data_IF_501914055554
#
_entry.id   IF_501914055554
#
_cell.length_a   1.000
_cell.length_b   1.000
_cell.length_c   1.000
_cell.angle_alpha   90.00
_cell.angle_beta   90.00
_cell.angle_gamma   90.00
#
_symmetry.space_group_name_H-M   'P 1'
#
loop_
_entity.id
_entity.type
_entity.pdbx_description
1 polymer ?
#
# COMPACT_ATOMS: atom_id res chain seq x y z
N UNK A 1 -20.54 -11.82 -54.43
CA UNK A 1 -19.45 -10.87 -54.09
C UNK A 1 -20.22 -9.92 -53.21
N UNK A 2 -21.66 -10.12 -52.59
CA UNK A 2 -21.87 -9.19 -51.32
C UNK A 2 -21.65 -9.88 -49.94
N UNK A 3 -21.63 -11.27 -50.35
CA UNK A 3 -21.33 -12.04 -48.78
C UNK A 3 -19.83 -11.97 -47.92
N UNK A 4 -18.96 -12.03 -49.51
CA UNK A 4 -17.61 -11.24 -49.16
C UNK A 4 -17.13 -10.27 -48.39
N UNK A 5 -18.03 -8.86 -48.96
CA UNK A 5 -17.55 -7.63 -48.14
C UNK A 5 -18.81 -7.44 -46.82
N UNK A 6 -20.04 -7.93 -46.49
CA UNK A 6 -20.12 -8.18 -45.45
C UNK A 6 -19.06 -8.55 -44.60
N UNK A 7 -18.86 -9.89 -44.78
CA UNK A 7 -18.04 -11.12 -44.08
C UNK A 7 -16.31 -9.68 -43.54
N UNK A 8 -15.92 -9.13 -44.42
CA UNK A 8 -14.72 -8.27 -44.75
C UNK A 8 -15.21 -7.35 -43.38
N UNK A 9 -16.30 -6.74 -43.79
CA UNK A 9 -16.56 -5.37 -42.75
C UNK A 9 -16.79 -6.11 -41.47
N UNK A 10 -17.57 -7.16 -41.18
CA UNK A 10 -17.86 -7.51 -39.84
C UNK A 10 -16.43 -8.05 -39.24
N UNK A 11 -15.15 -8.19 -40.08
CA UNK A 11 -14.18 -8.91 -39.65
C UNK A 11 -13.21 -7.15 -39.14
N UNK A 12 -13.53 -6.23 -39.65
CA UNK A 12 -13.04 -5.28 -39.88
C UNK A 12 -13.69 -4.60 -37.88
N UNK A 13 -15.20 -4.49 -37.60
CA UNK A 13 -15.39 -4.47 -36.79
C UNK A 13 -14.95 -5.09 -35.74
N UNK A 14 -14.71 -6.41 -35.74
CA UNK A 14 -14.05 -7.11 -34.44
C UNK A 14 -12.86 -6.95 -34.03
N UNK A 15 -11.95 -6.52 -35.47
CA UNK A 15 -10.52 -6.03 -34.76
C UNK A 15 -10.70 -4.61 -33.98
N UNK A 16 -11.45 -3.98 -34.65
CA UNK A 16 -11.48 -2.35 -33.77
C UNK A 16 -11.92 -2.94 -32.54
N UNK A 17 -13.10 -3.61 -31.91
CA UNK A 17 -13.13 -3.69 -30.90
C UNK A 17 -12.42 -4.60 -30.13
N UNK A 18 -11.43 -5.70 -30.60
CA UNK A 18 -10.66 -6.36 -30.11
C UNK A 18 -9.45 -5.19 -29.71
N UNK A 19 -8.98 -4.53 -30.13
CA UNK A 19 -8.47 -3.35 -29.85
C UNK A 19 -8.25 -2.03 -29.14
N UNK A 20 -9.87 -1.55 -28.51
CA UNK A 20 -10.37 -1.26 -27.55
C UNK A 20 -10.43 -1.68 -26.42
N UNK A 21 -10.22 -3.09 -26.26
CA UNK A 21 -10.09 -3.98 -24.65
C UNK A 21 -8.64 -3.82 -24.96
N UNK A 22 -7.69 -4.60 -25.33
CA UNK A 22 -6.45 -4.72 -25.49
C UNK A 22 -5.80 -3.20 -24.86
N UNK A 23 -6.09 -2.04 -25.46
CA UNK A 23 -5.87 -0.49 -24.67
C UNK A 23 -6.44 -0.37 -23.42
N UNK A 24 -7.99 -1.01 -22.87
CA UNK A 24 -8.07 -0.43 -21.52
C UNK A 24 -7.55 -1.22 -21.01
N UNK A 25 -7.37 -2.54 -21.21
CA UNK A 25 -6.89 -3.56 -20.40
C UNK A 25 -5.50 -3.32 -20.36
N UNK A 26 -4.67 -2.86 -20.99
CA UNK A 26 -3.44 -2.37 -21.02
C UNK A 26 -3.38 -0.63 -20.01
N UNK A 27 -4.28 0.23 -20.63
CA UNK A 27 -4.07 1.26 -19.30
C UNK A 27 -4.34 0.95 -17.95
N UNK A 28 -5.46 -0.69 -17.78
CA UNK A 28 -5.49 -0.65 -16.31
C UNK A 28 -4.17 -1.63 -15.95
N UNK A 29 -3.14 -2.46 -16.58
CA UNK A 29 -2.22 -3.01 -16.41
C UNK A 29 -1.19 -1.92 -16.08
N UNK A 30 -0.77 -0.96 -16.49
CA UNK A 30 -0.25 0.58 -16.80
C UNK A 30 -0.10 1.09 -15.30
N UNK A 31 -1.86 1.43 -14.86
CA UNK A 31 -2.46 1.88 -13.20
C UNK A 31 -1.62 0.62 -12.18
N UNK A 32 -1.99 -0.43 -12.96
CA UNK A 32 -1.14 -1.59 -12.22
C UNK A 32 -0.04 -1.86 -11.93
N UNK A 33 0.97 -1.47 -12.68
CA UNK A 33 2.63 -1.77 -12.81
C UNK A 33 2.99 -0.52 -11.86
N UNK A 34 2.20 0.66 -12.31
CA UNK A 34 2.59 1.82 -11.23
C UNK A 34 3.04 1.35 -9.47
N UNK A 35 2.74 0.15 -8.99
CA UNK A 35 2.64 -0.04 -8.09
C UNK A 35 3.90 -1.50 -7.48
N UNK A 36 4.64 -1.43 -8.30
CA UNK A 36 5.81 -2.18 -8.35
C UNK A 36 6.81 -1.70 -6.85
N UNK A 37 6.18 -1.92 -5.90
CA UNK A 37 7.32 -1.35 -4.76
C UNK A 37 8.65 -2.08 -5.23
N UNK A 38 9.29 -1.14 -4.87
CA UNK A 38 10.94 -1.15 -5.09
C UNK A 38 11.66 -1.87 -3.93
N UNK A 39 11.68 -3.55 -4.23
CA UNK A 39 11.90 -4.40 -3.33
C UNK A 39 13.45 -4.21 -3.30
N UNK A 40 13.86 -3.13 -2.08
CA UNK A 40 15.66 -3.18 -1.80
C UNK A 40 15.74 -4.44 -0.57
N UNK A 41 16.63 -5.25 -1.60
CA UNK A 41 16.55 -6.70 -0.48
C UNK A 41 17.23 -5.82 0.85
N UNK A 42 16.62 -6.08 1.97
CA UNK A 42 16.86 -5.66 3.54
C UNK A 42 18.39 -6.26 4.07
N UNK A 43 19.80 -5.30 4.28
CA UNK A 43 20.90 -5.37 4.27
C UNK A 43 21.03 -6.33 5.89
N UNK A 44 22.19 -6.88 6.48
CA UNK A 44 22.29 -6.92 7.86
C UNK A 44 22.16 -6.05 9.25
N UNK A 45 22.57 -4.80 8.84
CA UNK A 45 22.23 -3.50 9.35
C UNK A 45 21.19 -2.95 9.24
N UNK A 46 20.49 -3.02 8.51
CA UNK A 46 18.82 -2.71 8.30
C UNK A 46 18.16 -3.83 9.28
N UNK A 47 18.49 -4.71 9.59
CA UNK A 47 17.68 -5.65 9.94
C UNK A 47 17.72 -5.49 11.55
N UNK A 48 18.77 -4.77 12.20
CA UNK A 48 19.28 -4.55 13.50
C UNK A 48 18.23 -3.05 13.86
N UNK A 49 18.47 -2.38 12.71
CA UNK A 49 16.95 -0.99 12.76
C UNK A 49 15.91 -0.97 12.50
N UNK A 50 15.52 -2.47 11.69
CA UNK A 50 13.94 -2.77 11.82
C UNK A 50 13.56 -3.62 12.80
N UNK A 51 14.66 -4.22 13.64
CA UNK A 51 14.21 -4.84 15.00
C UNK A 51 14.11 -3.66 16.15
N UNK A 52 14.94 -2.98 16.15
CA UNK A 52 15.04 -1.98 17.42
C UNK A 52 13.67 -0.63 16.97
N UNK A 53 13.17 -0.63 15.69
CA UNK A 53 11.59 0.39 15.69
C UNK A 53 10.44 -0.82 15.97
N UNK A 54 10.72 -1.99 15.18
CA UNK A 54 9.88 -3.00 16.19
C UNK A 54 9.01 -2.89 18.25
N UNK A 55 10.48 -3.04 18.83
CA UNK A 55 10.34 -2.72 19.92
C UNK A 55 10.19 -1.37 20.32
N UNK A 56 9.71 -0.08 19.81
CA UNK A 56 8.90 0.83 19.73
C UNK A 56 7.97 0.93 20.11
N UNK A 57 7.10 -0.31 19.55
CA UNK A 57 5.87 -0.92 18.94
C UNK A 57 5.58 -1.91 20.12
N UNK A 58 6.19 -2.84 20.47
CA UNK A 58 6.55 -3.94 21.11
C UNK A 58 5.25 -3.40 22.62
N UNK A 59 5.38 -2.59 23.25
CA UNK A 59 4.05 -2.21 24.31
C UNK A 59 2.48 -1.46 23.78
N UNK A 60 2.19 -1.93 22.69
CA UNK A 60 1.24 -1.52 22.05
C UNK A 60 0.46 -3.05 22.07
N UNK A 61 -0.89 -3.49 23.06
CA UNK A 61 -1.03 -4.77 22.81
C UNK A 61 -2.34 -5.03 21.22
N UNK A 62 -2.42 -3.73 21.34
CA UNK A 62 -3.31 -3.94 19.95
C UNK A 62 -3.09 -3.30 18.92
N UNK A 63 -1.62 -3.27 18.30
CA UNK A 63 -1.15 -2.35 17.22
C UNK A 63 -0.13 -3.86 16.70
N UNK A 64 -0.49 -4.51 15.81
CA UNK A 64 0.33 -4.87 14.72
C UNK A 64 1.23 -4.52 13.64
N UNK A 65 2.60 -4.64 13.87
CA UNK A 65 3.77 -3.91 12.70
C UNK A 65 3.06 -5.19 11.60
N UNK A 66 3.04 -4.27 10.10
CA UNK A 66 3.47 -5.15 9.48
C UNK A 66 4.34 -5.09 8.21
N UNK A 67 5.12 -3.78 8.21
CA UNK A 67 6.32 -3.41 7.23
C UNK A 67 7.01 -2.08 7.94
N UNK A 68 8.73 -2.23 7.43
CA UNK A 68 8.93 -0.80 7.77
C UNK A 68 10.13 -0.82 6.68
N UNK A 69 10.06 0.11 6.24
CA UNK A 69 11.22 0.67 4.62
C UNK A 69 11.95 1.95 5.26
N UNK A 70 12.83 1.62 4.92
CA UNK A 70 13.76 3.03 5.07
C UNK A 70 14.16 3.44 3.35
N UNK A 71 13.72 4.51 3.63
CA UNK A 71 13.56 5.60 1.80
C UNK A 71 15.24 6.17 1.74
N UNK A 72 15.36 6.32 0.84
CA UNK A 72 16.99 7.11 0.38
C UNK A 72 17.64 8.11 0.88
N UNK A 73 16.40 9.29 1.09
CA UNK A 73 16.45 10.11 2.49
C UNK A 73 17.11 9.75 3.98
N UNK A 74 17.00 8.38 4.10
CA UNK A 74 17.19 7.75 5.74
C UNK A 74 15.94 7.96 6.63
N UNK A 75 14.94 8.55 6.19
CA UNK A 75 13.63 8.30 6.61
C UNK A 75 13.42 7.06 6.80
N UNK A 76 12.26 6.59 7.79
CA UNK A 76 11.36 5.58 7.65
C UNK A 76 10.40 5.30 6.97
N UNK A 77 9.58 4.76 6.86
CA UNK A 77 7.92 4.20 6.59
C UNK A 77 7.80 3.64 7.28
N UNK A 78 7.13 3.34 7.83
CA UNK A 78 6.58 2.08 9.20
C UNK A 78 4.73 2.01 8.85
N UNK A 79 4.50 0.93 8.67
CA UNK A 79 3.09 0.32 8.47
C UNK A 79 2.37 -0.39 9.73
N UNK A 80 1.80 0.16 10.41
CA UNK A 80 0.89 -0.69 11.60
C UNK A 80 -0.22 -0.84 11.19
N UNK A 81 -0.62 -1.69 12.06
CA UNK A 81 -2.31 -1.96 11.87
C UNK A 81 -3.38 -1.96 13.35
N UNK A 82 -3.99 -1.23 13.72
CA UNK A 82 -4.84 -1.23 14.73
C UNK A 82 -5.91 -1.25 14.88
N UNK A 83 -6.23 -2.76 15.61
CA UNK A 83 -7.58 -3.11 15.90
C UNK A 83 -7.85 -3.04 17.18
N UNK A 84 -9.18 -2.72 17.48
CA UNK A 84 -10.01 -2.80 18.63
C UNK A 84 -11.77 -1.46 18.42
N UNK A 85 -12.12 -1.48 19.79
CA UNK A 85 -13.10 -0.37 19.81
C UNK A 85 -12.50 0.90 19.58
N UNK A 86 -13.55 1.35 19.32
CA UNK A 86 -13.34 3.38 19.02
C UNK A 86 -12.27 3.90 20.07
N UNK A 87 -12.55 3.53 21.29
CA UNK A 87 -11.79 4.39 22.23
C UNK A 87 -10.40 4.16 22.27
N UNK A 88 -9.94 2.58 22.03
CA UNK A 88 -8.77 1.81 22.28
C UNK A 88 -8.01 2.22 20.81
N UNK A 89 -8.59 2.25 19.70
CA UNK A 89 -7.51 2.88 18.66
C UNK A 89 -7.63 4.45 18.90
N UNK A 90 -8.31 5.19 19.57
CA UNK A 90 -7.94 6.57 19.42
C UNK A 90 -6.86 6.51 20.86
N UNK A 91 -6.71 5.98 21.42
CA UNK A 91 -6.24 6.00 22.88
C UNK A 91 -4.78 5.26 22.06
N UNK A 92 -4.05 4.41 20.84
CA UNK A 92 -3.16 3.59 20.34
C UNK A 92 -2.88 4.65 19.37
N UNK A 93 -3.29 5.43 18.89
CA UNK A 93 -2.99 6.55 17.66
C UNK A 93 -2.98 7.98 18.53
N UNK A 94 -2.97 8.35 19.42
CA UNK A 94 -2.47 9.39 20.59
C UNK A 94 -0.96 9.11 20.68
N UNK A 95 -0.77 8.17 21.19
CA UNK A 95 1.04 7.67 20.93
C UNK A 95 1.71 7.75 20.25
N UNK A 96 1.69 7.63 18.80
CA UNK A 96 1.71 7.81 17.61
C UNK A 96 2.15 9.56 17.37
N UNK A 97 1.90 10.20 18.25
CA UNK A 97 1.60 12.02 18.13
C UNK A 97 3.20 12.87 17.74
N UNK A 98 4.74 11.53 17.71
CA UNK A 98 5.84 11.92 17.80
C UNK A 98 6.49 11.92 15.85
N UNK A 99 5.28 11.21 15.04
CA UNK A 99 5.55 10.26 14.10
C UNK A 99 4.48 11.11 13.05
N UNK A 100 5.03 11.28 11.72
CA UNK A 100 4.38 12.24 10.48
C UNK A 100 3.65 10.77 9.78
N UNK A 101 2.21 10.99 9.84
CA UNK A 101 1.49 10.30 8.86
C UNK A 101 1.25 10.58 7.56
N UNK A 102 1.55 9.48 6.63
CA UNK A 102 1.88 9.80 5.43
C UNK A 102 0.29 8.91 4.89
N UNK A 103 -0.10 8.21 5.38
CA UNK A 103 -1.07 7.35 5.07
C UNK A 103 -2.18 6.75 5.90
N UNK A 104 -2.93 6.88 5.48
CA UNK A 104 -4.37 5.90 6.38
C UNK A 104 -4.85 5.28 5.82
N UNK A 105 -6.14 4.28 6.03
CA UNK A 105 -6.48 3.58 5.78
C UNK A 105 -7.44 3.11 7.56
N UNK A 106 -8.94 3.27 7.48
CA UNK A 106 -10.03 2.75 8.15
C UNK A 106 -10.90 1.93 7.99
N UNK A 107 -10.88 0.78 8.53
CA UNK A 107 -11.78 -0.12 7.72
C UNK A 107 -12.90 -0.67 9.21
N UNK A 108 -13.77 -0.61 9.22
CA UNK A 108 -14.74 -0.79 9.82
C UNK A 108 -16.16 -2.05 9.60
N UNK A 109 -15.68 -2.85 10.62
CA UNK A 109 -17.12 -4.08 10.66
C UNK A 109 -17.43 -4.16 11.81
N UNK A 110 -19.14 -5.06 11.63
CA UNK A 110 -19.92 -5.00 12.56
C UNK A 110 -18.97 -4.61 13.91
N UNK A 111 -18.32 -4.89 14.37
CA UNK A 111 -17.97 -5.35 15.85
C UNK A 111 -16.31 -4.70 16.38
N UNK A 112 -16.02 -4.37 15.55
CA UNK A 112 -14.35 -3.89 15.68
C UNK A 112 -14.23 -3.12 14.30
N UNK A 113 -13.22 -2.13 14.30
CA UNK A 113 -12.53 -1.26 13.60
C UNK A 113 -11.12 -1.48 13.44
N UNK A 114 -10.57 -0.72 12.02
CA UNK A 114 -9.27 -1.46 12.10
C UNK A 114 -8.69 -0.30 11.17
N UNK A 115 -7.09 0.35 11.43
CA UNK A 115 -6.65 1.45 11.07
C UNK A 115 -5.64 1.15 10.61
N UNK A 116 -5.20 1.24 9.63
CA UNK A 116 -3.47 0.88 9.10
C UNK A 116 -3.21 2.28 9.09
N UNK A 117 -2.19 2.81 9.51
CA UNK A 117 -1.33 3.85 9.41
C UNK A 117 0.34 3.63 8.50
N UNK A 118 0.97 4.31 7.71
CA UNK A 118 1.67 4.82 7.36
C UNK A 118 2.25 5.95 7.82
N UNK A 119 3.28 5.84 8.35
CA UNK A 119 4.16 6.63 9.83
C UNK A 119 5.40 6.93 9.18
N UNK A 120 6.12 8.03 9.38
CA UNK A 120 7.20 8.56 8.88
C UNK A 120 8.02 9.48 9.84
N UNK A 121 9.25 8.98 10.47
CA UNK A 121 10.55 9.51 11.37
C UNK A 121 11.15 10.20 10.83
N UNK A 122 11.29 11.42 10.85
CA UNK A 122 12.21 12.49 10.60
C UNK A 122 13.56 12.30 11.45
N UNK A 123 14.72 11.60 10.81
CA UNK A 123 15.93 11.75 11.46
C UNK A 123 16.15 12.40 13.00
N UNK A 124 16.43 11.19 13.52
CA UNK A 124 16.88 11.36 15.11
C UNK A 124 18.17 11.95 14.78
N UNK A 125 18.61 13.29 15.19
CA UNK A 125 19.51 13.46 15.29
C UNK A 125 20.03 12.44 16.54
N UNK A 126 20.69 11.86 16.38
CA UNK A 126 21.54 10.69 17.07
C UNK A 126 23.09 12.14 17.65
#
# INVERSE_FOLDING_TARGET
MKGNKILATVLIFISCFQSIILYNTNILNSNLKKEELYYKSLTTNDYKNVSNINSEFENFNDLEFLEGQKQSDGSWVISLKIEGEKDEILESVSKLRNYAIKNYKIEHNKDSGSLTIELSKNNIKM
#
